data_IF_575110682489
#
_entry.id   IF_575110682489
#
_cell.length_a   1.000
_cell.length_b   1.000
_cell.length_c   1.000
_cell.angle_alpha   90.00
_cell.angle_beta   90.00
_cell.angle_gamma   90.00
#
_symmetry.space_group_name_H-M   'P 1'
#
loop_
_entity.id
_entity.type
_entity.pdbx_description
1 polymer ?
#
# COMPACT_ATOMS: atom_id res chain seq x y z
N UNK A 1 -18.85 -21.64 1.41
CA UNK A 1 -17.83 -20.89 1.08
C UNK A 1 -17.34 -20.94 -0.45
N UNK A 2 -16.38 -21.84 -0.77
CA UNK A 2 -15.62 -21.70 -2.01
C UNK A 2 -17.00 -22.11 -2.97
N UNK A 3 -17.69 -22.95 -1.86
CA UNK A 3 -18.33 -23.88 -3.29
C UNK A 3 -20.16 -23.22 -3.56
N UNK A 4 -19.95 -22.35 -2.84
CA UNK A 4 -21.36 -21.28 -2.94
C UNK A 4 -20.90 -20.34 -3.94
N UNK A 5 -19.96 -19.82 -4.18
CA UNK A 5 -19.58 -19.11 -4.62
C UNK A 5 -18.58 -18.50 -6.42
N UNK A 6 -18.32 -20.00 -6.57
CA UNK A 6 -17.63 -20.32 -7.62
C UNK A 6 -16.48 -19.78 -7.70
N UNK A 7 -15.52 -19.86 -9.13
CA UNK A 7 -14.11 -19.72 -9.43
C UNK A 7 -14.15 -17.61 -9.11
N UNK A 8 -13.87 -17.31 -8.05
CA UNK A 8 -13.41 -15.80 -8.26
C UNK A 8 -11.37 -15.96 -7.65
N UNK A 9 -11.42 -14.58 -8.26
CA UNK A 9 -9.67 -13.99 -7.97
C UNK A 9 -9.95 -13.98 -6.70
N UNK A 10 -8.45 -14.34 -6.38
CA UNK A 10 -7.91 -13.55 -4.86
C UNK A 10 -8.30 -12.53 -4.45
N UNK A 11 -8.44 -11.50 -4.95
CA UNK A 11 -8.62 -9.87 -4.78
C UNK A 11 -9.52 -10.00 -4.65
N UNK A 12 -10.94 -10.49 -5.07
CA UNK A 12 -12.32 -10.67 -4.91
C UNK A 12 -12.46 -11.31 -3.57
N UNK A 13 -11.93 -12.62 -3.22
CA UNK A 13 -12.20 -12.89 -2.07
C UNK A 13 -11.37 -12.25 -0.84
N UNK A 14 -10.28 -11.73 -0.98
CA UNK A 14 -9.99 -10.37 -0.03
C UNK A 14 -11.23 -9.48 0.28
N UNK A 15 -11.48 -8.31 -1.01
CA UNK A 15 -12.94 -7.79 -0.65
C UNK A 15 -14.00 -8.14 0.05
N UNK A 16 -14.29 -9.41 0.10
CA UNK A 16 -15.70 -9.78 0.58
C UNK A 16 -15.07 -9.99 2.15
N UNK A 17 -14.37 -10.89 2.60
CA UNK A 17 -13.73 -11.16 3.63
C UNK A 17 -13.68 -9.61 4.66
N UNK A 18 -12.97 -8.70 3.79
CA UNK A 18 -12.83 -7.09 4.16
C UNK A 18 -14.38 -6.90 4.67
N UNK A 19 -14.95 -7.07 3.83
CA UNK A 19 -16.42 -6.38 3.59
C UNK A 19 -17.47 -6.98 4.33
N UNK A 20 -16.98 -8.14 5.05
CA UNK A 20 -18.02 -9.18 6.16
C UNK A 20 -17.07 -9.17 7.44
N UNK A 21 -16.01 -8.65 7.66
CA UNK A 21 -15.31 -9.22 8.93
C UNK A 21 -14.63 -7.72 9.30
N UNK A 22 -14.35 -6.64 8.51
CA UNK A 22 -13.91 -5.43 8.96
C UNK A 22 -14.52 -4.77 9.61
N UNK A 23 -14.52 -5.04 11.08
CA UNK A 23 -15.05 -3.73 11.90
C UNK A 23 -13.81 -2.81 12.26
N UNK A 24 -14.15 -1.58 13.11
CA UNK A 24 -13.70 -0.35 13.27
C UNK A 24 -12.60 -0.74 13.80
N UNK A 25 -12.45 -1.63 14.64
CA UNK A 25 -11.13 -2.18 15.52
C UNK A 25 -10.25 -2.94 14.71
N UNK A 26 -10.61 -3.48 13.99
CA UNK A 26 -9.74 -3.93 12.73
C UNK A 26 -9.48 -2.63 11.70
N UNK A 27 -10.24 -1.87 11.22
CA UNK A 27 -9.75 -0.40 10.62
C UNK A 27 -8.42 0.10 11.07
N UNK A 28 -8.88 0.08 12.64
CA UNK A 28 -7.77 1.13 13.42
C UNK A 28 -6.27 0.43 13.49
N UNK A 29 -6.60 -1.21 13.92
CA UNK A 29 -5.29 -1.98 13.87
C UNK A 29 -4.50 -1.84 12.57
N UNK A 30 -5.58 -1.77 11.65
CA UNK A 30 -4.87 -1.87 10.18
C UNK A 30 -4.01 -0.37 9.89
N UNK A 31 -4.69 0.79 10.19
CA UNK A 31 -4.35 2.06 9.97
C UNK A 31 -3.01 2.04 10.64
N UNK A 32 -3.20 1.95 11.93
CA UNK A 32 -1.80 2.09 12.79
C UNK A 32 -1.05 1.42 12.44
N UNK A 33 -0.85 0.37 12.29
CA UNK A 33 0.23 -0.59 11.64
C UNK A 33 1.16 0.18 10.30
N UNK A 34 0.13 0.56 9.76
CA UNK A 34 1.01 1.02 8.74
C UNK A 34 1.13 2.28 8.95
N UNK A 35 0.80 2.95 9.91
CA UNK A 35 1.31 4.50 10.24
C UNK A 35 2.34 4.26 11.08
N UNK A 36 2.72 3.46 11.97
CA UNK A 36 4.28 2.71 12.57
C UNK A 36 5.16 2.09 11.80
N UNK A 37 4.59 2.24 10.80
CA UNK A 37 5.77 0.96 9.63
C UNK A 37 6.58 2.04 9.38
N UNK A 38 7.77 2.57 9.68
CA UNK A 38 8.70 3.46 9.19
C UNK A 38 9.90 2.25 8.52
N UNK A 39 10.20 2.93 7.43
CA UNK A 39 10.98 1.68 6.29
C UNK A 39 12.92 2.04 7.36
N UNK A 40 13.46 0.41 7.59
CA UNK A 40 14.65 0.67 8.25
C UNK A 40 15.64 -0.11 7.11
N UNK A 41 16.76 0.68 6.51
CA UNK A 41 17.28 -0.23 5.63
C UNK A 41 18.33 -0.87 5.87
N UNK A 42 18.68 -1.12 7.27
CA UNK A 42 19.29 -2.17 7.88
C UNK A 42 18.14 -4.04 8.22
N UNK A 43 17.16 -2.90 8.33
CA UNK A 43 16.44 -4.29 9.03
C UNK A 43 15.11 -5.03 8.05
N UNK A 44 14.87 -4.36 6.99
CA UNK A 44 14.14 -4.46 5.65
C UNK A 44 14.47 -5.04 4.98
N UNK A 45 14.04 -6.00 4.10
CA UNK A 45 14.00 -5.94 3.17
C UNK A 45 13.29 -5.41 1.74
N UNK A 46 13.08 -4.05 0.85
CA UNK A 46 12.71 -3.14 0.32
C UNK A 46 11.49 -3.75 -0.42
N UNK A 47 11.58 -4.70 -0.97
CA UNK A 47 10.86 -5.43 -2.01
C UNK A 47 9.36 -5.88 -1.05
N UNK A 48 10.11 -6.44 0.06
CA UNK A 48 8.95 -7.30 0.75
C UNK A 48 8.21 -6.55 1.95
N UNK A 49 9.03 -5.35 2.26
CA UNK A 49 8.51 -4.24 2.88
C UNK A 49 7.31 -3.44 2.45
N UNK A 50 7.73 -3.20 0.89
CA UNK A 50 6.78 -2.26 0.11
C UNK A 50 5.58 -3.09 0.13
N UNK A 51 5.42 -4.13 -0.47
CA UNK A 51 4.38 -4.88 -0.56
C UNK A 51 3.71 -5.05 0.35
N UNK A 52 4.41 -5.45 1.73
CA UNK A 52 3.58 -5.26 3.02
C UNK A 52 2.41 -3.79 3.03
N UNK A 53 3.23 -2.99 3.13
CA UNK A 53 2.41 -1.26 2.92
C UNK A 53 1.50 -1.54 1.80
N UNK A 54 1.35 -1.55 0.42
CA UNK A 54 0.83 -1.61 -0.28
C UNK A 54 -0.17 -2.77 0.23
N UNK A 55 -0.50 -3.78 0.59
CA UNK A 55 -1.70 -4.84 0.72
C UNK A 55 -2.07 -3.86 1.98
N UNK A 56 -1.70 -3.66 2.63
CA UNK A 56 -2.42 -2.71 4.02
C UNK A 56 -3.45 -1.54 3.56
N UNK A 57 -2.57 -0.67 2.48
CA UNK A 57 -3.14 0.52 1.90
C UNK A 57 -4.47 -0.38 1.07
N UNK A 58 -4.16 -1.23 0.04
CA UNK A 58 -5.33 -1.68 -0.76
C UNK A 58 -6.28 -2.21 0.03
N UNK A 59 -6.33 -2.60 1.68
CA UNK A 59 -7.09 -3.02 2.38
C UNK A 59 -8.29 -2.34 2.94
N UNK A 60 -7.41 -0.79 3.29
CA UNK A 60 -7.89 0.43 3.78
C UNK A 60 -8.66 1.23 2.95
N UNK A 61 -8.09 1.27 1.58
CA UNK A 61 -8.46 2.28 0.95
C UNK A 61 -8.61 1.53 -0.48
N UNK A 62 -9.31 0.70 -1.14
CA UNK A 62 -9.44 -0.23 -2.19
C UNK A 62 -9.26 1.03 -3.67
N UNK A 63 -9.93 1.68 -3.44
CA UNK A 63 -10.16 2.67 -4.24
C UNK A 63 -9.14 3.93 -4.72
N UNK A 64 -7.61 3.60 -4.22
CA UNK A 64 -6.71 4.66 -4.30
C UNK A 64 -5.77 3.98 -4.93
N UNK A 65 -5.64 4.93 -5.78
CA UNK A 65 -4.61 4.59 -7.37
C UNK A 65 -3.22 4.54 -7.01
N UNK A 66 -2.69 3.54 -7.99
CA UNK A 66 -1.01 3.01 -7.47
C UNK A 66 -0.37 4.30 -7.44
N UNK A 67 -0.29 5.30 -7.52
CA UNK A 67 0.66 6.67 -7.62
C UNK A 67 0.32 7.12 -6.26
N UNK A 68 -0.71 6.92 -5.63
CA UNK A 68 -1.27 7.77 -4.60
C UNK A 68 -0.66 6.62 -3.32
N UNK A 69 -1.20 5.35 -3.47
CA UNK A 69 -0.73 4.36 -2.67
C UNK A 69 1.31 4.52 -2.80
N UNK A 70 1.78 4.03 -3.93
CA UNK A 70 3.25 4.80 -3.54
C UNK A 70 3.72 5.86 -3.07
N UNK A 71 3.08 7.03 -3.12
CA UNK A 71 3.52 8.41 -2.42
C UNK A 71 3.49 8.47 -1.24
N UNK A 72 2.39 7.57 -0.45
CA UNK A 72 2.13 6.95 0.99
C UNK A 72 2.98 6.44 1.65
N UNK A 73 3.36 5.22 0.78
CA UNK A 73 5.22 4.39 1.31
C UNK A 73 6.33 4.80 1.18
N UNK A 74 6.22 6.15 0.14
CA UNK A 74 7.57 6.29 0.05
C UNK A 74 7.66 8.03 1.53
N UNK A 75 6.91 8.53 1.56
CA UNK A 75 6.47 9.05 3.05
C UNK A 75 7.33 8.41 4.34
N UNK A 76 6.79 6.99 4.27
CA UNK A 76 7.72 6.39 5.43
C UNK A 76 8.67 5.57 5.10
N UNK A 77 9.35 5.97 4.00
CA UNK A 77 10.99 5.73 3.90
C UNK A 77 12.08 6.44 4.32
N UNK A 78 11.60 7.33 5.08
CA UNK A 78 12.96 8.90 5.60
C UNK A 78 12.65 9.88 4.78
N UNK A 79 12.95 11.14 4.92
CA UNK A 79 13.38 12.30 4.15
C UNK A 79 14.43 12.23 2.90
N UNK A 80 15.32 11.62 3.44
CA UNK A 80 16.63 11.45 2.68
C UNK A 80 16.67 10.53 1.53
N UNK A 81 15.48 9.54 1.73
CA UNK A 81 15.53 8.67 0.26
C UNK A 81 14.25 9.41 -0.29
N UNK A 82 12.92 9.95 0.04
CA UNK A 82 12.16 10.61 -0.51
C UNK A 82 12.80 12.24 -1.06
N UNK A 83 13.85 12.32 -1.12
CA UNK A 83 14.68 13.41 -1.33
C UNK A 83 15.35 12.91 -2.43
N UNK A 84 16.44 12.04 -2.23
CA UNK A 84 16.62 11.14 -3.08
C UNK A 84 16.17 10.98 -4.22
N UNK A 85 14.91 10.30 -4.76
CA UNK A 85 13.78 9.42 -5.60
C UNK A 85 13.71 10.80 -6.02
N UNK A 86 13.30 12.00 -5.32
CA UNK A 86 12.58 12.98 -6.57
C UNK A 86 13.57 13.58 -7.14
N UNK A 87 14.63 13.66 -6.48
CA UNK A 87 15.57 14.22 -7.49
C UNK A 87 16.36 13.87 -8.02
N UNK A 88 15.69 12.26 -8.53
CA UNK A 88 16.52 11.46 -9.75
C UNK A 88 15.33 10.99 -10.76
N UNK A 89 14.10 11.36 -10.32
CA UNK A 89 13.08 11.46 -10.74
C UNK A 89 12.37 12.24 -12.17
N UNK A 90 14.04 13.58 -12.12
CA UNK A 90 13.57 14.84 -13.17
C UNK A 90 12.86 14.66 -14.52
N UNK A 91 11.83 15.31 -14.50
CA UNK A 91 11.23 15.52 -15.38
C UNK A 91 11.40 14.73 -16.80
N UNK A 92 10.76 13.87 -17.03
CA UNK A 92 10.23 13.52 -18.24
C UNK A 92 8.86 13.61 -18.50
N UNK A 93 7.99 14.39 -17.79
CA UNK A 93 6.90 15.08 -18.58
C UNK A 93 6.86 16.87 -18.61
N UNK A 94 7.75 16.91 -19.23
CA UNK A 94 7.25 17.91 -20.39
C UNK A 94 7.85 17.31 -21.57
N UNK A 95 6.78 17.23 -22.08
CA UNK A 95 6.40 17.00 -23.38
C UNK A 95 4.90 17.84 -24.03
N UNK A 96 4.92 19.36 -23.29
CA UNK A 96 4.38 19.90 -24.15
C UNK A 96 4.78 19.95 -25.57
N UNK A 97 4.35 20.17 -26.93
CA UNK A 97 4.51 20.33 -28.45
C UNK A 97 3.18 19.58 -28.86
#
# INVERSE_FOLDING_TARGET
>A
MRQDHGKHYWSWWKSEMITKWANNAWRFKRENAFENAIFNSEKDKPLTWFFKQRDRLSALQPDMSDTMINMKILRKCGRELEHAMKCRCVETCSTED
#
